data_IF_754664437899
#
_entry.id   IF_754664437899
#
_cell.length_a   1.000
_cell.length_b   1.000
_cell.length_c   1.000
_cell.angle_alpha   90.00
_cell.angle_beta   90.00
_cell.angle_gamma   90.00
#
_symmetry.space_group_name_H-M   'P 1'
#
loop_
_entity.id
_entity.type
_entity.pdbx_description
1 polymer ?
#
# COMPACT_ATOMS: atom_id res chain seq x y z
N UNK A 1 14.39 11.37 -8.98
CA UNK A 1 14.67 10.24 -7.87
C UNK A 1 13.90 9.59 -7.05
N UNK A 2 13.66 8.35 -7.63
CA UNK A 2 12.59 7.33 -7.23
C UNK A 2 12.33 7.23 -5.68
N UNK A 3 11.44 8.15 -5.09
CA UNK A 3 11.05 8.13 -3.30
C UNK A 3 10.46 6.78 -3.14
N UNK A 4 10.60 5.85 -2.83
CA UNK A 4 10.42 4.06 -2.14
C UNK A 4 9.82 4.51 -0.35
N UNK A 5 8.62 4.47 -0.12
CA UNK A 5 8.19 4.55 1.36
C UNK A 5 7.61 2.97 1.93
N UNK A 6 8.14 3.14 3.01
CA UNK A 6 8.00 1.99 3.81
C UNK A 6 6.76 2.10 4.35
N UNK A 7 6.14 1.14 4.47
CA UNK A 7 4.40 1.00 5.14
C UNK A 7 4.25 -0.60 6.03
N UNK A 8 3.95 -0.55 7.16
CA UNK A 8 3.53 -1.49 8.29
C UNK A 8 2.11 -1.40 8.34
N UNK A 9 1.71 -2.89 7.50
CA UNK A 9 0.10 -3.11 6.57
C UNK A 9 0.42 -4.64 7.94
N UNK A 10 -0.77 -4.38 8.40
CA UNK A 10 -1.28 -5.85 9.01
C UNK A 10 -1.42 -7.04 7.62
N UNK A 11 -1.15 -8.13 7.99
CA UNK A 11 -1.04 -9.17 7.21
C UNK A 11 -1.79 -10.41 7.49
N UNK A 12 -2.80 -10.86 6.64
CA UNK A 12 -3.21 -11.94 7.02
C UNK A 12 -2.09 -13.13 6.57
N UNK A 13 -1.90 -14.39 7.46
CA UNK A 13 -0.97 -15.02 7.86
C UNK A 13 -2.03 -16.42 8.31
N UNK A 14 -2.55 -16.96 6.91
CA UNK A 14 -4.01 -17.92 7.70
C UNK A 14 -4.63 -17.95 9.03
N UNK A 15 -5.27 -16.76 9.03
CA UNK A 15 -6.37 -16.36 9.53
C UNK A 15 -5.58 -15.69 10.95
N UNK A 16 -4.81 -15.44 11.10
CA UNK A 16 -3.52 -14.40 12.14
C UNK A 16 -3.07 -13.21 11.48
N UNK A 17 -3.32 -12.25 12.34
CA UNK A 17 -2.55 -11.07 11.52
C UNK A 17 -1.83 -10.64 11.83
N UNK A 18 -0.71 -10.02 11.33
CA UNK A 18 0.42 -10.07 11.81
C UNK A 18 1.41 -8.41 10.35
N UNK A 19 1.81 -7.73 11.58
CA UNK A 19 2.40 -6.78 11.06
C UNK A 19 3.82 -6.79 9.84
N UNK A 20 3.93 -6.63 8.41
CA UNK A 20 4.32 -6.83 7.71
C UNK A 20 4.64 -5.95 6.92
N UNK A 21 6.49 -5.44 6.61
CA UNK A 21 6.70 -4.14 5.91
C UNK A 21 6.62 -3.91 4.30
N UNK A 22 5.05 -3.20 3.72
CA UNK A 22 5.56 -3.03 2.45
C UNK A 22 6.11 -2.12 2.13
N UNK A 23 6.83 -1.88 1.18
CA UNK A 23 7.82 -0.67 0.59
C UNK A 23 6.90 -0.08 -1.15
N UNK A 24 6.54 0.54 -0.78
CA UNK A 24 5.79 1.25 -2.12
C UNK A 24 6.79 2.17 -2.78
N UNK A 25 7.17 1.90 -4.11
CA UNK A 25 8.19 2.85 -4.72
C UNK A 25 7.00 3.29 -5.86
N UNK A 26 7.94 3.91 -6.96
CA UNK A 26 6.87 4.17 -8.47
C UNK A 26 6.69 2.84 -9.01
N UNK A 27 6.00 1.99 -9.44
CA UNK A 27 5.76 0.61 -9.79
C UNK A 27 6.53 1.22 -11.57
N UNK A 28 6.73 0.27 -12.15
CA UNK A 28 6.93 0.17 -13.83
C UNK A 28 5.41 0.76 -14.12
N UNK A 29 5.55 1.58 -15.52
CA UNK A 29 4.05 1.98 -16.13
C UNK A 29 2.83 0.72 -15.85
N UNK A 30 3.50 -0.85 -16.36
CA UNK A 30 2.49 -1.89 -16.77
C UNK A 30 2.45 -2.82 -15.10
N UNK A 31 2.76 -2.25 -14.22
CA UNK A 31 3.14 -2.89 -12.64
C UNK A 31 2.18 -3.05 -11.89
N UNK A 32 1.27 -2.97 -11.25
CA UNK A 32 0.63 -2.91 -9.74
C UNK A 32 2.00 -2.91 -9.09
N UNK A 33 1.71 -1.70 -8.16
CA UNK A 33 2.57 -1.35 -6.87
C UNK A 33 3.33 -2.16 -6.02
N UNK A 34 2.56 -2.69 -5.67
CA UNK A 34 2.72 -4.55 -4.55
C UNK A 34 2.65 -5.76 -5.01
N UNK A 35 2.05 -5.84 -6.20
CA UNK A 35 1.64 -7.49 -6.82
C UNK A 35 3.02 -8.33 -6.63
N UNK A 36 4.15 -7.51 -6.33
CA UNK A 36 5.48 -8.81 -6.49
C UNK A 36 6.06 -8.66 -5.00
N UNK A 37 5.23 -8.19 -4.07
CA UNK A 37 5.67 -8.02 -2.79
C UNK A 37 4.53 -8.73 -2.14
N UNK A 38 3.48 -9.14 -2.52
CA UNK A 38 2.49 -9.60 -2.37
C UNK A 38 2.23 -11.56 -2.34
N UNK A 39 3.02 -11.40 -3.95
CA UNK A 39 3.64 -12.58 -4.45
C UNK A 39 4.36 -13.21 -3.85
N UNK A 40 5.28 -12.46 -3.41
CA UNK A 40 6.57 -12.96 -2.39
C UNK A 40 6.23 -13.54 -0.83
N UNK A 41 5.41 -12.27 -0.47
CA UNK A 41 4.76 -12.60 0.72
C UNK A 41 3.85 -13.98 1.06
N UNK A 42 3.31 -14.17 -0.67
CA UNK A 42 2.38 -15.52 -0.52
C UNK A 42 3.01 -16.72 -0.41
N UNK A 43 3.85 -16.85 -1.39
CA UNK A 43 4.92 -17.59 -1.73
C UNK A 43 5.97 -18.06 -0.21
N UNK A 44 7.11 -16.94 0.26
CA UNK A 44 7.60 -17.30 1.00
C UNK A 44 7.59 -16.96 2.37
N UNK A 45 6.19 -16.74 2.97
CA UNK A 45 5.82 -16.57 4.37
C UNK A 45 4.34 -16.97 4.19
N UNK A 46 3.75 -17.55 3.62
CA UNK A 46 1.96 -18.11 3.14
C UNK A 46 1.10 -16.68 3.69
N UNK A 47 1.81 -15.42 3.82
CA UNK A 47 0.73 -14.29 4.05
C UNK A 47 0.27 -13.95 2.85
N UNK A 48 -0.90 -13.01 3.22
CA UNK A 48 -1.64 -12.74 1.66
C UNK A 48 -1.75 -10.97 2.82
N UNK A 49 -1.71 -9.92 1.73
CA UNK A 49 -2.25 -8.52 1.90
C UNK A 49 -3.67 -8.93 2.01
N UNK A 50 -4.15 -8.03 2.99
CA UNK A 50 -5.84 -7.80 2.72
C UNK A 50 -6.05 -7.37 1.41
N UNK A 51 -7.03 -7.84 0.85
CA UNK A 51 -7.79 -7.12 -0.06
C UNK A 51 -8.25 -5.78 0.06
N UNK A 52 -8.57 -5.29 0.91
CA UNK A 52 -9.27 -3.89 1.24
C UNK A 52 -8.14 -3.27 0.63
N UNK A 53 -6.34 -3.34 1.17
CA UNK A 53 -5.35 -2.81 0.83
C UNK A 53 -4.78 -2.22 -0.53
N UNK A 54 -4.88 -4.29 -0.90
CA UNK A 54 -5.23 -3.58 -2.46
C UNK A 54 -5.83 -3.37 -3.09
N UNK A 55 -6.89 -3.01 -3.29
CA UNK A 55 -7.86 -2.25 -3.59
C UNK A 55 -7.78 -0.96 -3.76
N UNK A 56 -7.52 -0.46 -2.22
CA UNK A 56 -7.00 0.71 -2.05
C UNK A 56 -5.44 1.45 -2.78
N UNK A 57 -5.20 0.90 -2.50
CA UNK A 57 -3.45 1.35 -3.24
C UNK A 57 -3.79 1.13 -5.07
N UNK A 58 -4.46 0.01 -5.17
CA UNK A 58 -4.91 0.46 -6.56
C UNK A 58 -5.58 1.92 -7.16
N UNK A 59 -6.12 1.69 -6.72
CA UNK A 59 -7.07 3.01 -6.59
C UNK A 59 -6.14 4.38 -6.89
N UNK A 60 -5.49 4.33 -5.32
CA UNK A 60 -4.42 5.60 -5.34
C UNK A 60 -2.98 5.54 -6.82
N UNK A 61 -2.70 4.04 -7.58
CA UNK A 61 -2.42 4.19 -8.74
C UNK A 61 -2.58 4.75 -9.52
N UNK A 62 -3.69 4.41 -9.70
CA UNK A 62 -4.50 5.03 -10.84
C UNK A 62 -5.22 6.73 -10.69
N UNK A 63 -5.21 6.98 -9.84
CA UNK A 63 -4.94 8.26 -9.46
C UNK A 63 -3.82 9.07 -9.53
N UNK A 64 -2.60 8.96 -9.09
CA UNK A 64 -1.46 9.02 -9.23
C UNK A 64 -0.70 9.07 -10.25
N UNK A 65 -1.16 8.16 -11.32
CA UNK A 65 -0.81 8.16 -12.62
C UNK A 65 -1.57 8.96 -13.57
N UNK A 66 -2.78 9.26 -13.03
CA UNK A 66 -3.79 10.19 -13.79
C UNK A 66 -3.64 11.78 -13.42
N UNK A 67 -2.97 11.67 -12.48
CA UNK A 67 -2.45 13.30 -12.00
C UNK A 67 -0.88 13.34 -12.28
N UNK A 68 -0.15 12.29 -12.82
CA UNK A 68 1.50 12.60 -12.91
C UNK A 68 2.03 12.69 -11.47
N UNK A 69 1.44 12.24 -10.79
CA UNK A 69 1.90 12.28 -9.22
C UNK A 69 2.54 11.16 -8.70
N UNK A 70 3.74 11.09 -7.98
CA UNK A 70 3.94 10.16 -6.90
C UNK A 70 3.00 9.53 -6.40
N UNK A 71 3.05 8.50 -6.93
CA UNK A 71 1.89 7.21 -5.55
C UNK A 71 2.80 7.12 -4.22
N UNK A 72 4.05 7.19 -3.96
CA UNK A 72 4.54 6.76 -2.31
C UNK A 72 3.88 8.30 -1.88
N UNK A 73 4.27 9.67 -2.50
CA UNK A 73 3.32 10.50 -1.90
C UNK A 73 2.16 11.15 -1.16
N UNK A 74 1.28 10.47 -2.60
CA UNK A 74 -0.31 10.44 -2.41
C UNK A 74 -0.57 9.39 -0.97
N UNK A 75 0.05 8.23 -1.37
CA UNK A 75 -0.29 7.36 -0.08
C UNK A 75 0.32 7.98 1.06
N UNK A 76 1.27 8.43 1.27
CA UNK A 76 1.35 9.14 2.95
C UNK A 76 0.47 10.66 2.91
N UNK A 77 0.17 11.49 1.90
CA UNK A 77 -0.93 12.30 2.06
C UNK A 77 -2.19 11.24 2.58
N UNK A 78 -2.79 10.69 1.80
CA UNK A 78 -4.01 9.26 2.00
C UNK A 78 -3.85 9.26 3.57
N UNK A 79 -2.83 8.60 4.15
CA UNK A 79 -2.86 8.63 5.83
C UNK A 79 -2.81 9.62 6.45
N UNK A 80 -2.35 10.39 5.90
CA UNK A 80 -2.21 11.76 6.68
C UNK A 80 -3.90 12.71 7.25
N UNK A 81 -4.48 12.48 5.94
CA UNK A 81 -5.76 12.60 5.79
C UNK A 81 -6.58 11.83 6.82
N UNK A 82 -6.55 10.69 6.62
CA UNK A 82 -7.41 9.34 7.04
C UNK A 82 -7.14 9.57 8.78
N UNK A 83 -5.59 9.80 9.02
CA UNK A 83 -5.37 10.01 10.91
C UNK A 83 -6.20 11.72 11.02
N UNK A 84 -6.19 12.62 10.12
CA UNK A 84 -6.60 13.31 10.52
C UNK A 84 -8.40 13.46 10.77
N UNK A 85 -9.04 12.94 10.21
CA UNK A 85 -10.37 12.76 9.69
C UNK A 85 -11.02 11.92 11.34
N UNK A 86 -9.61 10.66 11.97
CA UNK A 86 -10.30 10.00 13.04
C UNK A 86 -9.52 11.32 14.56
N UNK A 87 -9.47 12.33 14.04
CA UNK A 87 -9.35 13.29 15.19
C UNK A 87 -10.25 14.50 15.23
N UNK A 88 -11.48 14.22 14.54
CA UNK A 88 -12.27 15.41 14.46
C UNK A 88 -14.03 15.01 14.90
N UNK A 89 -13.70 13.59 15.90
CA UNK A 89 -15.23 13.17 16.41
C UNK A 89 -15.28 13.54 17.80
N UNK A 90 -15.01 14.68 18.46
CA UNK A 90 -14.92 14.78 19.54
C UNK A 90 -15.59 16.34 19.29
#
# INVERSE_FOLDING_TARGET
MTVVKKFIIPCDFGGKTSPFAVYVGEPKPDAHPVQQQNTWLAKERGGQLPERVISSLEKLNKLAKENGICLADLCVYALKVAAKNNTDEH
#
